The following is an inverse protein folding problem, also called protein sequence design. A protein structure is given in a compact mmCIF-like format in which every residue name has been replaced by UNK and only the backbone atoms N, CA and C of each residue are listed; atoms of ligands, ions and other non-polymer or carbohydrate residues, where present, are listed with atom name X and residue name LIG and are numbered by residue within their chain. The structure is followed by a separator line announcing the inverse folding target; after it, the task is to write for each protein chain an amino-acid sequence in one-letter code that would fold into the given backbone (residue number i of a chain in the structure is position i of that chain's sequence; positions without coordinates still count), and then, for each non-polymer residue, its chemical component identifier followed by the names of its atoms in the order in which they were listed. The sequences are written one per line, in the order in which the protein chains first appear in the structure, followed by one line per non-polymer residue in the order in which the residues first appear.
data_IF_519993717712
#
_entry.id   IF_519993717712
#
_cell.length_a   1.000
_cell.length_b   1.000
_cell.length_c   1.000
_cell.angle_alpha   90.00
_cell.angle_beta   90.00
_cell.angle_gamma   90.00
#
_symmetry.space_group_name_H-M   'P 1'
#
loop_
_entity.id
_entity.type
_entity.pdbx_description
1 polymer ?
#
# COMPACT_ATOMS: atom_id res chain seq x y z
N UNK A 1 2.51 -22.98 -7.28
CA UNK A 1 2.50 -22.35 -5.88
C UNK A 1 1.34 -21.96 -5.78
N UNK A 2 0.99 -21.65 -4.40
CA UNK A 2 -0.31 -21.35 -4.16
C UNK A 2 -0.48 -20.07 -3.88
N UNK A 3 -1.60 -19.51 -4.68
CA UNK A 3 -1.92 -17.70 -4.86
C UNK A 3 -2.74 -17.80 -4.04
N UNK A 4 -3.52 -16.75 -3.66
CA UNK A 4 -4.23 -16.14 -2.70
C UNK A 4 -4.92 -14.84 -3.16
N UNK A 5 -6.13 -14.39 -3.12
CA UNK A 5 -7.13 -13.34 -3.77
C UNK A 5 -7.33 -12.57 -2.33
N UNK A 6 -6.79 -11.60 -2.04
CA UNK A 6 -6.83 -10.99 -0.48
C UNK A 6 -7.59 -9.51 -1.15
N UNK A 7 -9.13 -8.98 -0.69
CA UNK A 7 -9.80 -7.97 -0.95
C UNK A 7 -9.42 -7.19 0.10
N UNK A 8 -8.82 -6.06 -0.39
CA UNK A 8 -8.50 -4.72 0.95
C UNK A 8 -9.31 -3.70 0.64
N UNK A 9 -9.67 -2.84 1.39
CA UNK A 9 -10.03 -1.61 1.02
C UNK A 9 -9.19 0.00 1.12
N UNK A 10 -9.23 0.84 0.57
CA UNK A 10 -8.60 2.00 0.84
C UNK A 10 -9.18 2.84 0.27
N UNK A 11 -9.86 4.08 1.01
CA UNK A 11 -10.81 5.37 1.39
C UNK A 11 -12.58 4.33 0.15
N UNK A 12 -12.53 3.64 1.06
CA UNK A 12 -14.05 2.38 1.00
C UNK A 12 -13.69 2.11 -0.39
N UNK A 13 -12.91 1.69 -0.89
CA UNK A 13 -13.16 1.27 -2.19
C UNK A 13 -12.16 0.25 -2.36
N UNK A 14 -12.86 -0.70 -2.75
CA UNK A 14 -12.02 -2.41 -2.79
C UNK A 14 -11.46 -2.69 -4.05
N UNK A 15 -9.89 -3.28 -3.81
CA UNK A 15 -9.56 -3.84 -4.74
C UNK A 15 -8.97 -5.58 -4.48
N UNK A 16 -8.95 -6.13 -5.43
CA UNK A 16 -8.29 -7.21 -5.11
C UNK A 16 -6.86 -7.82 -5.67
N UNK A 17 -6.41 -8.20 -4.43
CA UNK A 17 -4.79 -8.06 -4.86
C UNK A 17 -4.22 -9.73 -4.86
N UNK A 18 -3.50 -10.21 -5.22
CA UNK A 18 -3.08 -11.30 -5.76
C UNK A 18 -1.83 -11.27 -4.99
N UNK A 19 -1.56 -12.40 -3.62
CA UNK A 19 -0.38 -12.27 -2.80
C UNK A 19 -0.25 -14.00 -2.53
N UNK A 20 0.70 -14.51 -2.97
CA UNK A 20 1.43 -15.75 -2.17
C UNK A 20 0.42 -16.00 -1.04
N UNK A 21 0.40 -17.27 -0.84
CA UNK A 21 -0.18 -17.43 0.23
C UNK A 21 0.23 -17.38 1.49
N UNK A 22 0.15 -17.06 2.45
CA UNK A 22 0.33 -17.22 3.99
C UNK A 22 1.09 -15.71 3.94
N UNK A 23 0.86 -14.62 2.93
CA UNK A 23 1.14 -13.52 2.67
C UNK A 23 -0.09 -12.23 3.27
N UNK A 24 -1.61 -12.96 3.40
CA UNK A 24 -2.80 -12.43 3.88
C UNK A 24 -2.76 -11.97 4.90
N UNK A 25 -2.39 -11.86 6.11
CA UNK A 25 -2.57 -11.57 7.09
C UNK A 25 -1.49 -10.18 7.02
N UNK A 26 -0.28 -10.10 6.73
CA UNK A 26 0.38 -8.83 6.76
C UNK A 26 -0.11 -7.64 5.53
N UNK A 27 -0.24 -8.74 4.48
CA UNK A 27 -0.83 -7.55 3.60
C UNK A 27 -2.19 -7.00 3.65
N UNK A 28 -2.93 -7.36 4.60
CA UNK A 28 -3.97 -6.90 5.51
C UNK A 28 -3.95 -5.42 6.21
N UNK A 29 -2.64 -5.75 6.70
CA UNK A 29 -2.38 -4.95 7.71
C UNK A 29 -1.49 -3.78 7.52
N UNK A 30 -1.38 -4.19 5.97
CA UNK A 30 -0.44 -2.47 5.44
C UNK A 30 -1.52 -2.37 4.75
N UNK A 31 -2.45 -2.79 4.37
CA UNK A 31 -3.23 -2.05 3.75
C UNK A 31 -4.29 -1.29 4.61
N UNK A 32 -4.22 -1.45 5.75
CA UNK A 32 -5.04 -0.59 6.86
C UNK A 32 -3.94 0.47 7.33
N UNK A 33 -2.32 0.32 7.38
CA UNK A 33 -1.50 1.58 7.51
C UNK A 33 -2.38 2.40 5.88
N UNK A 34 -2.06 1.74 5.33
CA UNK A 34 -2.13 2.64 4.17
C UNK A 34 -3.09 3.59 4.22
N UNK A 35 -4.30 2.91 4.22
CA UNK A 35 -5.32 3.98 4.31
C UNK A 35 -5.84 4.69 5.49
N UNK A 36 -5.25 4.75 6.48
CA UNK A 36 -5.11 5.43 7.36
C UNK A 36 -4.21 6.90 7.28
N UNK A 37 -3.36 6.21 6.13
CA UNK A 37 -2.15 7.39 5.89
C UNK A 37 -2.64 7.86 4.94
N UNK A 38 -3.24 7.60 4.16
CA UNK A 38 -4.12 8.30 2.75
C UNK A 38 -5.29 9.49 3.71
N UNK A 39 -5.72 8.69 4.42
CA UNK A 39 -7.07 9.67 4.99
C UNK A 39 -6.36 10.78 5.69
N UNK A 40 -5.12 10.46 6.62
CA UNK A 40 -4.52 11.36 7.31
C UNK A 40 -3.96 12.89 6.52
N UNK A 41 -3.67 12.41 4.92
CA UNK A 41 -3.01 13.24 3.85
C UNK A 41 -4.26 13.72 3.44
N UNK A 42 -5.63 13.25 3.31
CA UNK A 42 -6.83 13.56 2.71
C UNK A 42 -7.23 15.26 3.54
N UNK A 43 -7.12 14.88 5.10
CA UNK A 43 -7.71 15.61 6.30
C UNK A 43 -6.85 17.51 5.99
N UNK A 44 -5.89 16.75 6.26
CA UNK A 44 -4.19 17.26 6.27
C UNK A 44 -4.21 18.74 4.83
N UNK A 45 -4.68 17.81 4.07
CA UNK A 45 -4.19 19.14 2.87
C UNK A 45 -4.77 19.17 1.75
N UNK A 46 -6.38 18.62 2.23
CA UNK A 46 -7.57 19.02 1.42
C UNK A 46 -7.70 18.70 -0.28
N UNK A 47 -6.60 17.53 -0.15
CA UNK A 47 -6.88 17.35 -1.65
C UNK A 47 -7.81 16.33 -2.01
N UNK A 48 -8.05 16.04 -3.02
CA UNK A 48 -9.31 15.24 -3.34
C UNK A 48 -8.65 14.59 -4.25
N UNK A 49 -9.41 13.08 -3.85
CA UNK A 49 -8.81 11.80 -4.76
C UNK A 49 -7.95 11.23 -4.45
N UNK A 50 -8.27 10.02 -4.76
CA UNK A 50 -7.47 8.96 -3.97
C UNK A 50 -6.00 8.55 -4.58
N UNK A 51 -6.14 8.96 -5.88
CA UNK A 51 -4.87 9.10 -6.73
C UNK A 51 -3.77 9.98 -5.92
N UNK A 52 -4.16 11.45 -5.90
CA UNK A 52 -3.52 12.61 -5.23
C UNK A 52 -2.81 11.82 -3.45
N UNK A 53 -3.85 11.56 -2.84
CA UNK A 53 -3.87 11.59 -1.50
C UNK A 53 -2.58 10.25 -1.52
N UNK A 54 -2.99 9.20 -2.59
CA UNK A 54 -2.23 7.85 -2.33
C UNK A 54 -0.69 8.48 -2.65
N UNK A 55 0.01 9.40 -3.79
CA UNK A 55 0.76 9.48 -4.00
C UNK A 55 1.50 10.68 -2.98
N UNK A 56 1.08 11.20 -2.30
CA UNK A 56 1.43 11.95 -0.95
C UNK A 56 1.66 11.54 0.30
N UNK A 57 0.93 10.35 0.68
CA UNK A 57 0.71 9.15 1.47
C UNK A 57 2.12 8.57 1.03
N UNK A 58 2.63 8.28 -0.14
CA UNK A 58 3.86 7.15 -0.59
C UNK A 58 4.93 7.63 -0.32
N UNK A 59 4.90 9.54 -0.46
CA UNK A 59 6.33 10.11 -0.42
C UNK A 59 6.55 10.00 0.83
N UNK A 60 5.21 10.34 1.84
CA UNK A 60 5.46 10.23 3.13
C UNK A 60 6.32 9.07 3.93
N UNK A 61 5.51 7.90 3.31
CA UNK A 61 6.16 6.67 3.95
C UNK A 61 7.63 6.29 3.48
N UNK A 62 7.53 6.76 1.90
CA UNK A 62 9.43 6.90 1.52
C UNK A 62 9.83 7.43 2.60
N UNK A 63 9.80 8.62 2.59
CA UNK A 63 10.60 9.83 3.29
C UNK A 63 10.87 8.92 4.83
N UNK A 64 9.91 8.43 5.76
CA UNK A 64 10.25 7.38 6.85
C UNK A 64 11.01 6.75 6.75
N UNK A 65 10.65 5.90 5.63
CA UNK A 65 12.11 4.75 5.39
C UNK A 65 13.15 5.19 5.76
N UNK A 66 13.13 6.19 5.06
CA UNK A 66 14.50 6.79 4.55
C UNK A 66 15.37 7.28 6.01
N UNK A 67 14.22 7.92 6.51
CA UNK A 67 14.54 8.47 7.81
C UNK A 67 15.13 7.07 9.01
N UNK A 68 14.31 6.03 8.68
CA UNK A 68 15.04 4.13 9.25
C UNK A 68 16.48 4.04 8.85
N UNK A 69 16.47 4.33 7.23
CA UNK A 69 18.20 4.32 7.21
C UNK A 69 19.16 4.96 7.64
N UNK A 70 18.59 6.39 7.74
CA UNK A 70 19.88 7.25 8.78
C UNK A 70 20.28 6.76 9.80
N UNK A 71 19.29 6.11 10.38
CA UNK A 71 19.22 5.85 11.67
C UNK A 71 19.81 4.61 12.21
N UNK A 72 20.52 4.06 10.66
CA UNK A 72 21.56 2.90 10.89
C UNK A 72 20.94 1.31 10.04
N UNK A 73 20.07 1.97 9.43
CA UNK A 73 18.95 0.54 8.73
C UNK A 73 19.51 0.59 7.18
N UNK A 74 19.97 -0.58 6.88
CA UNK A 74 20.54 -0.99 5.14
C UNK A 74 19.09 -0.67 4.45
N UNK A 75 19.77 0.52 3.77
CA UNK A 75 18.09 0.88 3.19
C UNK A 75 18.21 -0.29 1.98
N UNK A 76 19.50 -1.13 1.75
CA UNK A 76 19.26 -1.88 0.25
C UNK A 76 18.55 -2.97 0.72
N UNK A 77 18.80 -3.31 1.88
CA UNK A 77 18.39 -4.98 2.56
C UNK A 77 16.64 -4.46 2.39
N UNK A 78 16.22 -2.83 2.75
CA UNK A 78 15.05 -2.69 2.61
C UNK A 78 14.19 -2.40 1.40
N UNK A 79 15.07 -2.20 0.66
CA UNK A 79 14.91 -2.14 -1.21
C UNK A 79 14.67 -3.72 -1.60
N UNK A 80 15.41 -4.76 -1.06
CA UNK A 80 15.21 -5.77 -1.41
C UNK A 80 14.11 -6.25 -1.16
N UNK A 81 13.91 -6.42 0.07
CA UNK A 81 12.53 -6.64 0.66
C UNK A 81 11.44 -6.52 -0.03
N UNK A 82 11.36 -5.07 -0.13
CA UNK A 82 10.25 -4.43 -0.73
C UNK A 82 10.33 -5.05 -2.59
N UNK A 83 11.18 -5.65 -2.92
CA UNK A 83 10.98 -5.83 -4.29
C UNK A 83 10.31 -7.23 -4.03
N UNK A 84 10.72 -7.39 -3.17
CA UNK A 84 10.41 -9.27 -2.91
C UNK A 84 8.62 -9.50 -2.58
N UNK A 85 8.59 -8.33 -2.06
CA UNK A 85 7.07 -8.06 -1.97
C UNK A 85 6.15 -7.86 -3.00
N UNK A 86 6.74 -7.07 -4.08
CA UNK A 86 6.21 -6.53 -5.02
C UNK A 86 6.10 -8.14 -5.79
N UNK A 87 7.37 -9.07 -5.98
CA UNK A 87 6.91 -9.78 -6.40
C UNK A 87 5.70 -11.03 -5.99
N UNK A 88 5.46 -11.07 -4.85
CA UNK A 88 4.57 -12.14 -3.78
C UNK A 88 2.92 -11.22 -4.14
N UNK A 89 3.13 -9.92 -4.69
CA UNK A 89 1.78 -9.21 -5.15
C UNK A 89 2.00 -9.29 -6.45
N UNK A 90 1.19 -9.92 -6.81
CA UNK A 90 0.98 -10.57 -8.70
C UNK A 90 -0.16 -9.10 -9.04
N UNK A 91 -1.16 -8.62 -8.77
CA UNK A 91 -1.43 -7.71 -9.35
C UNK A 91 -2.88 -6.91 -8.48
N UNK A 92 -3.05 -6.26 -8.74
CA UNK A 92 -4.12 -4.98 -8.15
C UNK A 92 -5.59 -5.10 -9.21
N UNK A 93 -7.04 -4.97 -8.53
CA UNK A 93 -7.68 -4.77 -9.79
C UNK A 93 -8.55 -4.37 -8.87
N UNK A 94 -8.94 -3.23 -8.74
CA UNK A 94 -10.18 -2.44 -8.71
C UNK A 94 -11.60 -3.18 -8.85
N UNK A 95 -12.08 -3.64 -7.47
CA UNK A 95 -13.40 -4.38 -7.38
C UNK A 95 -14.55 -3.32 -7.46
N UNK A 96 -14.40 -2.20 -6.54
CA UNK A 96 -15.49 -1.49 -7.03
C UNK A 96 -15.45 -0.62 -8.33
N UNK A 97 -16.55 -0.92 -9.13
CA UNK A 97 -16.45 -0.07 -10.02
C UNK A 97 -16.71 1.45 -10.20
N UNK A 98 -16.12 2.24 -10.45
CA UNK A 98 -16.45 3.78 -10.27
C UNK A 98 -17.47 3.80 -11.21
N UNK A 99 -18.49 3.37 -11.41
CA UNK A 99 -19.03 3.23 -12.93
C UNK A 99 -19.47 4.56 -13.20
N UNK A 100 -19.47 5.56 -12.12
CA UNK A 100 -19.40 7.17 -12.55
C UNK A 100 -18.13 7.44 -12.57
N UNK A 101 -17.05 6.45 -13.26
CA UNK A 101 -16.36 7.34 -13.45
C UNK A 101 -15.90 7.58 -14.63
#
# INVERSE_FOLDING_TARGET
MAKEEVKVTILDRQFTVNCQKGERDTLLEAAAFLDGQIRTVQEQTKLVGLERCAIVAALNISNELLQVKRDGTDVNAISERMRSIGDRIEGVIQETQDSMS
#
